data_IF_702937710036
#
_entry.id   IF_702937710036
#
_cell.length_a   1.000
_cell.length_b   1.000
_cell.length_c   1.000
_cell.angle_alpha   90.00
_cell.angle_beta   90.00
_cell.angle_gamma   90.00
#
_symmetry.space_group_name_H-M   'P 1'
#
loop_
_entity.id
_entity.type
_entity.pdbx_description
1 polymer ?
#
# COMPACT_ATOMS: atom_id res chain seq x y z
N UNK A 1 15.95 6.01 -9.04
CA UNK A 1 14.77 5.90 -8.25
C UNK A 1 14.79 5.04 -7.20
N UNK A 2 14.05 6.09 -6.26
CA UNK A 2 14.38 5.81 -5.29
C UNK A 2 13.47 4.77 -4.36
N UNK A 3 13.67 3.66 -3.71
CA UNK A 3 12.65 2.89 -2.89
C UNK A 3 12.75 2.87 -1.66
N UNK A 4 11.12 2.69 -1.20
CA UNK A 4 11.15 3.25 0.26
C UNK A 4 10.77 1.91 0.58
N UNK A 5 11.01 1.84 2.17
CA UNK A 5 10.45 0.49 2.77
C UNK A 5 9.22 0.78 3.74
N UNK A 6 8.39 0.32 3.85
CA UNK A 6 6.73 0.61 5.03
C UNK A 6 6.46 -0.23 5.77
N UNK A 7 7.19 -0.33 6.96
CA UNK A 7 6.92 -1.61 8.01
C UNK A 7 5.72 -1.22 8.70
N UNK A 8 4.33 -1.86 8.54
CA UNK A 8 2.91 -1.94 8.79
C UNK A 8 2.43 -1.83 7.94
N UNK A 9 1.15 -2.47 7.43
CA UNK A 9 0.61 -1.95 6.14
C UNK A 9 -1.26 -2.20 7.30
N UNK A 10 -0.85 -0.89 8.47
CA UNK A 10 -2.32 -0.52 9.05
C UNK A 10 -2.89 1.03 8.37
N UNK A 11 -3.63 1.40 8.88
CA UNK A 11 -4.23 2.88 8.77
C UNK A 11 -2.55 3.76 7.58
N UNK A 12 -2.55 4.10 8.82
CA UNK A 12 -0.82 4.99 8.23
C UNK A 12 -0.07 4.46 7.32
N UNK A 13 0.48 2.81 7.07
CA UNK A 13 1.48 2.67 6.21
C UNK A 13 0.70 2.43 4.98
N UNK A 14 -0.46 2.23 5.33
CA UNK A 14 -1.27 1.99 3.62
C UNK A 14 -1.70 2.99 3.00
N UNK A 15 -2.03 4.17 3.51
CA UNK A 15 -2.32 5.54 2.83
C UNK A 15 -0.83 5.80 2.27
N UNK A 16 0.10 5.69 3.35
CA UNK A 16 1.62 6.28 3.03
C UNK A 16 2.23 5.52 1.43
N UNK A 17 2.00 4.06 2.10
CA UNK A 17 2.30 3.03 0.54
C UNK A 17 1.63 3.81 -1.07
N UNK A 18 0.64 4.01 -0.54
CA UNK A 18 -0.27 4.59 -2.28
C UNK A 18 0.08 5.73 -2.29
N UNK A 19 -0.29 6.56 -1.31
CA UNK A 19 0.53 7.88 -1.98
C UNK A 19 1.97 7.97 -2.62
N UNK A 20 2.71 7.46 -1.88
CA UNK A 20 4.25 7.42 -2.20
C UNK A 20 4.22 7.11 -3.52
N UNK A 21 3.58 5.57 -3.79
CA UNK A 21 3.81 5.07 -5.08
C UNK A 21 2.98 5.73 -5.93
N UNK A 22 1.65 6.61 -5.74
CA UNK A 22 1.24 7.58 -6.85
C UNK A 22 2.10 9.09 -7.20
N UNK A 23 2.96 9.12 -6.17
CA UNK A 23 4.07 10.11 -6.34
C UNK A 23 5.16 9.50 -7.40
N UNK A 24 5.50 8.37 -7.92
CA UNK A 24 6.49 7.97 -8.72
C UNK A 24 7.94 7.21 -7.91
N UNK A 25 7.66 7.06 -6.17
CA UNK A 25 8.50 5.93 -5.43
C UNK A 25 8.24 4.34 -5.81
N UNK A 26 9.21 3.74 -5.40
CA UNK A 26 9.29 2.50 -5.89
C UNK A 26 8.48 2.52 -4.28
N UNK A 27 7.52 1.48 -3.65
CA UNK A 27 6.86 1.12 -2.44
C UNK A 27 7.10 -0.15 -2.16
N UNK A 28 8.11 -0.83 -1.12
CA UNK A 28 7.85 -1.92 -0.51
C UNK A 28 7.05 -1.99 0.85
N UNK A 29 5.61 -2.58 0.67
CA UNK A 29 5.04 -2.76 1.69
C UNK A 29 5.35 -4.16 2.79
N UNK A 30 5.94 -3.68 3.95
CA UNK A 30 6.11 -5.29 4.87
C UNK A 30 4.94 -5.50 5.93
N UNK A 31 4.11 -6.41 6.22
CA UNK A 31 3.29 -6.35 7.18
C UNK A 31 3.28 -7.91 7.82
N UNK A 32 3.07 -8.21 9.12
CA UNK A 32 3.37 -9.32 9.93
C UNK A 32 2.05 -10.07 9.31
N UNK A 33 0.70 -9.36 8.54
CA UNK A 33 -0.48 -10.56 8.53
C UNK A 33 -0.36 -10.27 7.32
N UNK A 34 -0.46 -11.93 6.73
CA UNK A 34 -0.44 -12.37 5.09
C UNK A 34 -1.20 -11.53 4.48
N UNK A 35 -2.67 -12.08 5.39
CA UNK A 35 -4.37 -11.22 4.50
C UNK A 35 -3.79 -9.66 4.87
N UNK A 36 -3.57 -8.95 4.70
CA UNK A 36 -3.12 -7.54 4.66
C UNK A 36 -2.68 -7.48 3.34
N UNK A 37 -1.37 -8.11 3.42
CA UNK A 37 -0.08 -8.41 1.91
C UNK A 37 -0.75 -8.30 1.01
N UNK A 38 -1.53 -9.91 1.12
CA UNK A 38 -2.71 -10.33 -0.05
C UNK A 38 -3.37 -9.32 -0.98
N UNK A 39 -4.76 -8.74 0.05
CA UNK A 39 -5.52 -7.74 -0.07
C UNK A 39 -4.60 -6.35 -0.49
N UNK A 40 -3.39 -5.91 -0.69
CA UNK A 40 -2.65 -4.82 -1.07
C UNK A 40 -2.54 -5.45 -2.40
N UNK A 41 -2.40 -6.34 -2.52
CA UNK A 41 -1.23 -7.52 -4.10
C UNK A 41 -2.53 -7.64 -4.99
N UNK A 42 -3.42 -7.49 -4.15
CA UNK A 42 -5.07 -7.83 -5.17
C UNK A 42 -6.02 -5.89 -5.32
N UNK A 43 -4.76 -5.13 -4.55
CA UNK A 43 -5.43 -3.70 -5.02
C UNK A 43 -6.67 -3.54 -4.14
N UNK A 44 -6.63 -4.57 -2.90
CA UNK A 44 -7.88 -4.06 -2.05
C UNK A 44 -7.25 -3.48 -0.59
N UNK A 45 -8.02 -2.71 -0.04
CA UNK A 45 -7.70 -1.96 1.12
C UNK A 45 -7.91 -2.91 2.15
N UNK A 46 -6.73 -2.86 2.92
CA UNK A 46 -6.72 -3.66 4.16
C UNK A 46 -7.54 -2.75 5.10
N UNK A 47 -7.79 -1.59 5.22
CA UNK A 47 -8.67 -0.45 6.10
C UNK A 47 -9.57 0.03 5.58
N UNK A 48 -10.56 0.87 6.44
CA UNK A 48 -11.69 1.76 5.83
C UNK A 48 -11.29 2.86 5.63
N UNK A 49 -10.94 3.43 4.49
CA UNK A 49 -10.41 4.44 3.70
C UNK A 49 -11.10 4.55 2.75
N UNK A 50 -11.81 6.07 2.26
CA UNK A 50 -12.23 6.72 1.26
C UNK A 50 -11.11 6.47 -0.10
N UNK A 51 -11.35 5.83 -1.25
CA UNK A 51 -10.58 6.06 -2.22
C UNK A 51 -9.11 5.48 -2.13
N UNK A 52 -8.63 4.66 -0.77
CA UNK A 52 -7.61 3.95 -1.16
C UNK A 52 -7.73 2.91 -1.55
N UNK A 53 -8.41 2.16 -2.19
CA UNK A 53 -8.73 0.75 -3.31
C UNK A 53 -8.56 1.47 -4.59
N UNK A 54 -8.56 2.28 -4.62
CA UNK A 54 -8.76 2.82 -6.11
C UNK A 54 -6.71 3.49 -6.62
N UNK A 55 -6.54 4.10 -5.23
CA UNK A 55 -5.06 3.93 -5.28
C UNK A 55 -4.42 2.93 -5.39
N UNK A 56 -4.40 2.18 -4.41
CA UNK A 56 -3.71 0.85 -4.65
C UNK A 56 -3.52 0.03 -5.82
N UNK A 57 -4.89 -0.21 -6.88
CA UNK A 57 -5.07 -0.42 -8.25
C UNK A 57 -4.27 0.10 -8.78
N UNK A 58 -4.09 1.14 -8.68
CA UNK A 58 -2.86 1.95 -9.74
C UNK A 58 -1.71 2.11 -9.42
N UNK A 59 -1.34 1.67 -8.57
CA UNK A 59 0.01 1.42 -7.75
C UNK A 59 0.78 0.06 -7.77
N UNK A 60 -0.30 -0.70 -7.56
CA UNK A 60 0.31 -2.10 -7.86
C UNK A 60 0.40 -3.05 -8.80
N UNK A 61 1.83 -3.44 -8.96
CA UNK A 61 1.76 -4.15 -10.15
C UNK A 61 2.97 -5.69 -9.66
#
# INVERSE_FOLDING_TARGET
MTAISIFGLGYVGSVSAACLADSGYTVIGVDVSRTKVEMIEEGISPIVEEGLGELLRKGVS
#
